data_IF_793379605321
#
_entry.id   IF_793379605321
#
_cell.length_a   1.000
_cell.length_b   1.000
_cell.length_c   1.000
_cell.angle_alpha   90.00
_cell.angle_beta   90.00
_cell.angle_gamma   90.00
#
_symmetry.space_group_name_H-M   'P 1'
#
loop_
_entity.id
_entity.type
_entity.pdbx_description
1 polymer ?
#
# COMPACT_ATOMS: atom_id res chain seq x y z
N UNK A 1 10.81 17.08 3.77
CA UNK A 1 12.45 16.31 2.94
C UNK A 1 12.85 15.58 4.08
N UNK A 2 12.44 16.49 5.36
CA UNK A 2 12.81 15.35 6.83
C UNK A 2 11.98 14.46 7.20
N UNK A 3 10.69 14.81 6.89
CA UNK A 3 9.33 13.84 7.40
C UNK A 3 9.24 12.55 6.65
N UNK A 4 9.45 12.44 5.55
CA UNK A 4 9.63 11.03 4.82
C UNK A 4 10.19 9.79 5.29
N UNK A 5 11.46 10.31 6.02
CA UNK A 5 12.41 9.07 7.11
C UNK A 5 11.46 8.30 8.11
N UNK A 6 10.96 9.34 8.90
CA UNK A 6 10.29 8.55 10.12
C UNK A 6 9.24 7.88 9.72
N UNK A 7 8.58 8.69 8.97
CA UNK A 7 6.83 8.29 7.98
C UNK A 7 7.35 7.13 7.45
N UNK A 8 8.45 7.02 6.68
CA UNK A 8 8.75 5.15 6.37
C UNK A 8 9.10 4.64 7.12
N UNK A 9 9.79 5.11 8.64
CA UNK A 9 10.67 3.51 9.46
C UNK A 9 8.77 3.40 9.90
N UNK A 10 8.17 4.27 10.64
CA UNK A 10 7.02 3.74 11.48
C UNK A 10 5.89 2.92 10.20
N UNK A 11 5.46 3.24 9.11
CA UNK A 11 4.92 2.59 7.97
C UNK A 11 5.87 1.54 8.07
N UNK A 12 6.80 1.46 7.63
CA UNK A 12 7.29 -0.03 7.02
C UNK A 12 7.82 -1.11 8.94
N UNK A 13 7.57 -0.81 10.07
CA UNK A 13 7.39 -1.34 10.57
C UNK A 13 6.04 -1.89 11.10
N UNK A 14 4.98 -0.90 10.77
CA UNK A 14 3.63 -1.36 10.89
C UNK A 14 3.21 -2.14 9.74
N UNK A 15 3.57 -2.21 8.48
CA UNK A 15 3.44 -2.65 7.33
C UNK A 15 3.59 -4.18 7.66
N UNK A 16 5.07 -4.49 8.27
CA UNK A 16 5.59 -5.35 8.31
C UNK A 16 4.49 -6.36 10.03
N UNK A 17 3.93 -6.01 10.74
CA UNK A 17 2.87 -6.06 11.38
C UNK A 17 1.41 -6.11 10.79
N UNK A 18 0.87 -5.39 9.98
CA UNK A 18 0.29 -6.03 9.35
C UNK A 18 -0.24 -7.10 7.99
N UNK A 19 0.89 -6.95 7.48
CA UNK A 19 1.46 -8.14 6.47
C UNK A 19 1.70 -9.13 6.92
N UNK A 20 2.18 -9.67 8.73
CA UNK A 20 2.21 -11.14 9.42
C UNK A 20 3.52 -11.83 8.39
N UNK A 21 3.89 -11.12 7.55
CA UNK A 21 4.91 -11.97 6.86
C UNK A 21 6.62 -10.64 6.52
N UNK A 22 7.71 -11.01 6.34
CA UNK A 22 8.63 -10.51 6.03
C UNK A 22 8.68 -9.12 5.20
N UNK A 23 8.03 -8.46 5.06
CA UNK A 23 8.20 -7.27 3.83
C UNK A 23 9.55 -6.15 3.61
N UNK A 24 9.72 -5.77 2.58
CA UNK A 24 10.73 -5.55 1.87
C UNK A 24 10.53 -3.91 1.98
N UNK A 25 11.46 -2.91 2.59
CA UNK A 25 11.43 -1.25 2.39
C UNK A 25 10.78 -0.90 1.29
N UNK A 26 11.01 -1.94 -0.19
CA UNK A 26 10.63 -1.35 -1.89
C UNK A 26 9.15 -1.72 -1.97
N UNK A 27 8.87 -2.87 -1.30
CA UNK A 27 7.32 -3.32 -1.54
C UNK A 27 6.35 -2.34 -0.41
N UNK A 28 7.10 -1.99 0.93
CA UNK A 28 6.05 -0.91 1.28
C UNK A 28 5.99 0.62 0.43
N UNK A 29 6.98 1.03 0.30
CA UNK A 29 7.03 2.11 -0.76
C UNK A 29 6.30 1.74 -2.41
N UNK A 30 6.11 0.53 -2.77
CA UNK A 30 5.09 0.42 -3.99
C UNK A 30 3.79 0.14 -3.36
N UNK A 31 3.20 -0.36 -2.40
CA UNK A 31 2.01 -0.48 -1.45
C UNK A 31 1.33 0.90 -1.01
N UNK A 32 2.14 1.78 -0.88
CA UNK A 32 1.72 3.08 -0.63
C UNK A 32 1.68 4.25 -1.76
N UNK A 33 2.04 3.64 -2.55
CA UNK A 33 2.19 4.66 -3.77
C UNK A 33 0.98 4.03 -4.83
N UNK A 34 0.59 2.87 -4.92
CA UNK A 34 -1.07 1.86 -5.11
C UNK A 34 -2.13 2.70 -4.64
N UNK A 35 -1.58 2.32 -3.45
CA UNK A 35 -2.76 3.23 -2.47
C UNK A 35 -3.24 4.32 -3.07
N UNK A 36 -2.66 5.23 -3.18
CA UNK A 36 -2.38 7.01 -3.75
C UNK A 36 -2.42 7.01 -5.36
N UNK A 37 -3.28 5.36 -5.53
CA UNK A 37 -3.78 5.15 -7.00
C UNK A 37 -2.68 5.44 -7.87
N UNK A 38 -1.25 5.42 -7.74
CA UNK A 38 -0.49 5.23 -9.30
C UNK A 38 -0.34 3.80 -9.69
N UNK A 39 -0.07 3.70 -10.91
CA UNK A 39 0.01 2.79 -11.98
C UNK A 39 1.54 2.15 -11.72
N UNK A 40 1.57 1.12 -12.34
CA UNK A 40 3.15 0.55 -12.16
C UNK A 40 4.35 1.50 -12.87
N UNK A 41 4.08 2.30 -13.71
CA UNK A 41 4.74 2.92 -14.83
C UNK A 41 5.22 3.79 -13.67
N UNK A 42 4.20 4.70 -13.87
CA UNK A 42 4.54 5.75 -12.65
C UNK A 42 4.89 5.51 -11.28
N UNK A 43 5.11 3.79 -10.40
CA UNK A 43 6.04 3.82 -9.18
C UNK A 43 7.09 3.50 -9.94
N UNK A 44 7.39 2.55 -11.13
CA UNK A 44 8.51 2.43 -11.61
C UNK A 44 9.46 3.58 -12.05
N UNK A 45 8.64 4.65 -12.35
CA UNK A 45 9.53 6.13 -12.09
C UNK A 45 10.18 6.80 -10.94
N UNK A 46 8.94 6.24 -9.96
CA UNK A 46 9.46 7.13 -8.61
C UNK A 46 10.41 6.48 -8.00
N UNK A 47 10.48 5.34 -8.18
CA UNK A 47 11.30 4.34 -7.66
C UNK A 47 12.53 4.06 -8.42
N UNK A 48 13.00 4.50 -9.63
CA UNK A 48 13.94 4.68 -10.83
C UNK A 48 14.22 2.96 -10.44
N UNK A 49 13.33 1.86 -11.08
CA UNK A 49 13.26 0.80 -11.28
C UNK A 49 12.96 0.48 -12.51
N UNK A 50 13.17 -0.90 -12.77
CA UNK A 50 12.02 -1.24 -14.48
C UNK A 50 10.51 -1.57 -13.54
N UNK A 51 9.78 -1.43 -14.85
CA UNK A 51 8.37 -1.70 -14.82
C UNK A 51 8.39 -3.54 -13.95
N UNK A 52 9.15 -4.15 -14.77
CA UNK A 52 8.93 -5.65 -14.70
C UNK A 52 9.03 -5.87 -12.98
N UNK A 53 10.28 -4.99 -12.61
CA UNK A 53 10.68 -5.26 -11.11
C UNK A 53 9.30 -4.95 -9.69
N UNK A 54 8.80 -3.85 -10.52
CA UNK A 54 7.79 -3.22 -9.64
C UNK A 54 6.36 -4.13 -9.66
N UNK A 55 6.35 -5.08 -11.17
CA UNK A 55 5.08 -5.86 -11.43
C UNK A 55 5.21 -7.12 -10.40
N UNK A 56 6.68 -7.78 -10.14
CA UNK A 56 6.71 -8.86 -9.53
C UNK A 56 6.65 -7.98 -7.84
N UNK A 57 6.96 -7.44 -7.44
CA UNK A 57 6.85 -6.93 -6.23
C UNK A 57 5.27 -6.84 -6.11
N UNK A 58 4.31 -6.02 -6.77
CA UNK A 58 2.93 -5.85 -6.70
C UNK A 58 2.11 -7.89 -7.04
N UNK A 59 3.04 -8.60 -7.22
CA UNK A 59 2.19 -9.95 -7.71
C UNK A 59 3.07 -10.05 -6.09
N UNK A 60 4.21 -10.10 -5.43
CA UNK A 60 4.13 -10.48 -3.85
C UNK A 60 3.04 -9.88 -3.00
N UNK A 61 3.32 -8.48 -3.39
CA UNK A 61 2.21 -7.97 -2.01
C UNK A 61 0.66 -8.63 -2.72
N UNK A 62 0.14 -8.67 -3.28
CA UNK A 62 -1.03 -9.14 -3.82
C UNK A 62 -1.04 -10.69 -3.09
N UNK A 63 -0.17 -11.69 -3.55
CA UNK A 63 -0.13 -13.18 -3.00
C UNK A 63 0.05 -12.75 -1.20
N UNK A 64 0.75 -11.97 -0.25
CA UNK A 64 0.68 -11.84 1.07
C UNK A 64 -0.68 -10.68 1.22
N UNK A 65 -1.21 -10.78 0.18
CA UNK A 65 -2.84 -9.81 0.88
C UNK A 65 -4.13 -10.43 0.66
N UNK A 66 -3.47 -11.61 -0.08
CA UNK A 66 -4.27 -12.48 -0.55
C UNK A 66 -5.70 -11.85 -1.62
N UNK A 67 -4.59 -10.90 -2.74
CA UNK A 67 -5.73 -10.53 -3.56
C UNK A 67 -5.25 -10.94 -4.70
N UNK A 68 -6.56 -10.73 -5.55
CA UNK A 68 -6.39 -11.20 -6.78
C UNK A 68 -7.10 -10.80 -7.76
N UNK A 69 -6.77 -9.39 -7.63
CA UNK A 69 -6.82 -8.12 -8.65
C UNK A 69 -5.63 -6.87 -8.31
N UNK A 70 -5.56 -5.83 -8.99
CA UNK A 70 -5.18 -4.63 -9.01
C UNK A 70 -5.75 -4.06 -8.23
N UNK A 71 -7.26 -4.12 -8.11
CA UNK A 71 -8.09 -3.24 -7.43
C UNK A 71 -8.23 -4.05 -5.89
N UNK A 72 -8.44 -5.41 -5.94
CA UNK A 72 -8.73 -5.73 -4.90
C UNK A 72 -7.57 -5.77 -3.80
N UNK A 73 -6.18 -5.53 -4.57
CA UNK A 73 -4.95 -5.16 -3.85
C UNK A 73 -5.21 -3.73 -3.54
N UNK A 74 -5.26 -2.44 -4.34
CA UNK A 74 -5.84 -1.27 -3.65
C UNK A 74 -6.58 -0.93 -2.75
N UNK A 75 -7.49 -1.62 -2.39
CA UNK A 75 -9.30 -1.91 -1.70
C UNK A 75 -8.45 -2.12 -0.02
N UNK A 76 -7.44 -3.55 -0.23
CA UNK A 76 -7.21 -4.02 0.87
C UNK A 76 -5.91 -3.15 1.66
N UNK A 77 -5.10 -2.38 0.52
CA UNK A 77 -4.21 -1.65 1.13
C UNK A 77 -4.69 -0.36 1.52
N UNK A 78 -6.06 0.03 1.43
CA UNK A 78 -6.71 1.21 1.29
C UNK A 78 -7.30 0.70 3.05
N UNK A 79 -7.67 -0.59 2.91
CA UNK A 79 -8.43 -0.90 4.22
C UNK A 79 -6.75 -0.83 5.29
N UNK A 80 -5.93 -1.14 5.35
CA UNK A 80 -5.07 -1.37 5.94
C UNK A 80 -4.64 -0.11 6.38
N UNK A 81 -4.34 0.59 5.55
CA UNK A 81 -4.00 2.13 5.74
C UNK A 81 -5.03 3.01 6.69
N UNK A 82 -6.36 2.65 6.87
CA UNK A 82 -7.56 2.64 7.49
C UNK A 82 -7.43 2.29 8.91
N UNK A 83 -7.14 1.22 9.07
CA UNK A 83 -7.16 0.50 10.23
C UNK A 83 -5.63 1.23 11.35
N UNK A 84 -4.18 1.70 10.54
CA UNK A 84 -3.32 2.06 10.68
C UNK A 84 -3.98 3.56 11.16
N UNK A 85 -4.70 4.38 10.68
CA UNK A 85 -4.88 5.33 11.34
C UNK A 85 -5.65 5.26 12.66
N UNK A 86 -6.82 4.99 12.35
CA UNK A 86 -7.53 4.39 13.19
C UNK A 86 -7.75 4.16 14.51
N UNK A 87 -6.53 3.24 14.46
CA UNK A 87 -6.07 2.70 15.62
C UNK A 87 -5.55 4.05 17.15
N UNK A 88 -5.93 5.40 16.46
CA UNK A 88 -5.93 6.33 17.76
C UNK A 88 -7.63 6.59 17.61
N UNK A 89 -8.69 6.54 16.48
CA UNK A 89 -10.16 7.02 16.92
C UNK A 89 -10.54 6.16 15.20
N UNK A 90 -11.67 5.39 15.12
CA UNK A 90 -12.49 4.68 14.46
C UNK A 90 -12.43 5.21 13.11
N UNK A 91 -13.08 4.20 12.14
CA UNK A 91 -13.20 4.73 10.77
C UNK A 91 -14.08 5.56 10.20
N UNK A 92 -14.02 6.84 9.29
CA UNK A 92 -14.55 8.11 8.50
C UNK A 92 -14.71 7.19 7.36
N UNK A 93 -15.81 7.11 6.86
CA UNK A 93 -16.67 6.71 5.76
C UNK A 93 -16.27 7.49 4.26
N UNK A 94 -15.56 6.67 3.35
CA UNK A 94 -15.72 6.93 1.93
C UNK A 94 -16.49 5.73 0.85
N UNK A 95 -17.67 6.28 0.36
CA UNK A 95 -17.93 5.32 -0.37
C UNK A 95 -19.68 4.68 -0.33
N UNK A 96 -20.47 5.65 0.32
CA UNK A 96 -22.58 5.18 -0.15
C UNK A 96 -21.98 6.14 -1.39
N UNK A 97 -22.70 5.08 -2.46
CA UNK A 97 -22.98 5.49 -3.69
C UNK A 97 -24.31 5.93 -3.32
N UNK A 98 -25.25 7.34 -3.37
CA UNK A 98 -26.53 7.69 -3.67
C UNK A 98 -27.21 6.55 -4.58
N UNK A 99 -27.92 5.77 -4.08
CA UNK A 99 -28.99 5.11 -4.69
C UNK A 99 -29.57 6.49 -4.86
N UNK A 100 -30.73 6.40 -5.95
CA UNK A 100 -31.15 7.05 -7.07
C UNK A 100 -30.30 8.19 -8.16
#
# INVERSE_FOLDING_TARGET
MLEDEIFYHRVAARARAAFGVPVSARQVKIADLLHRGYDDVRVARELGVGRRTVQRDVAAIAAMLGARSRFELAFRLGELWHHMRTAGKGPHAFGRRPAE
#
